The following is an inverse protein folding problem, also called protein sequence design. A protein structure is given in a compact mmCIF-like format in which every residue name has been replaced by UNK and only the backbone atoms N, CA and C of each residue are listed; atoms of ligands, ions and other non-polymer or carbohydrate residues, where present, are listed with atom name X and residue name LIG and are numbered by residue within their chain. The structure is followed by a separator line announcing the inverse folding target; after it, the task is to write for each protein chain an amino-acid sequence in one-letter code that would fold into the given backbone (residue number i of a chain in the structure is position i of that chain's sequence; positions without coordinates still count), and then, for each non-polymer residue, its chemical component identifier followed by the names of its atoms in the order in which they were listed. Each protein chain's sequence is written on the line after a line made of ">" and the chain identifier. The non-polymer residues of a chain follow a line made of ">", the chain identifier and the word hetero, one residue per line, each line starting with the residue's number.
data_IF_767363243441
#
_entry.id   IF_767363243441
#
_cell.length_a   1.000
_cell.length_b   1.000
_cell.length_c   1.000
_cell.angle_alpha   90.00
_cell.angle_beta   90.00
_cell.angle_gamma   90.00
#
_symmetry.space_group_name_H-M   'P 1'
#
loop_
_entity.id
_entity.type
_entity.pdbx_description
1 polymer ?
#
# COMPACT_ATOMS: atom_id res chain seq x y z
N UNK A 1 3.05 12.89 7.31
CA UNK A 1 1.65 12.32 6.54
C UNK A 1 1.14 11.09 6.96
N UNK A 2 0.27 10.50 6.83
CA UNK A 2 -0.38 9.06 6.74
C UNK A 2 -0.91 8.39 5.55
N UNK A 3 -0.53 6.88 6.10
CA UNK A 3 -0.88 6.07 5.22
C UNK A 3 -1.70 4.71 5.85
N UNK A 4 -2.95 4.90 5.09
CA UNK A 4 -3.78 3.79 5.34
C UNK A 4 -4.36 2.83 4.40
N UNK A 5 -5.03 1.73 4.51
CA UNK A 5 -5.77 0.79 3.57
C UNK A 5 -7.18 0.60 3.89
N UNK A 6 -8.09 0.21 3.41
CA UNK A 6 -9.18 -0.29 3.93
C UNK A 6 -10.00 -1.00 2.54
N UNK A 7 -10.53 -2.03 2.93
CA UNK A 7 -11.44 -3.18 1.93
C UNK A 7 -13.08 -3.13 2.61
N UNK A 8 -13.66 -4.03 1.97
CA UNK A 8 -15.06 -4.13 2.98
C UNK A 8 -15.00 -5.09 3.62
N UNK A 9 -13.74 -6.00 3.80
CA UNK A 9 -13.91 -6.54 4.90
C UNK A 9 -12.70 -5.82 6.06
N UNK A 10 -12.37 -4.71 6.24
CA UNK A 10 -12.26 -3.88 7.37
C UNK A 10 -10.97 -3.10 6.43
N UNK A 11 -10.30 -2.58 7.68
CA UNK A 11 -8.87 -1.72 7.11
C UNK A 11 -7.30 -2.33 8.34
N UNK A 12 -6.67 -1.69 7.19
CA UNK A 12 -5.03 -1.67 8.13
C UNK A 12 -5.05 -0.71 9.30
N UNK A 13 -3.96 -0.79 9.93
CA UNK A 13 -3.20 -0.06 10.63
C UNK A 13 -2.91 1.19 9.63
N UNK A 14 -2.73 2.25 10.78
CA UNK A 14 -2.20 3.55 10.19
C UNK A 14 -1.04 3.55 9.90
N UNK A 15 -0.30 4.35 9.21
CA UNK A 15 1.42 4.55 9.17
C UNK A 15 1.61 5.60 9.14
N UNK A 16 2.38 6.28 10.68
CA UNK A 16 2.74 7.87 10.67
C UNK A 16 4.38 8.22 10.00
N UNK A 17 3.99 8.59 8.72
CA UNK A 17 5.23 9.05 7.94
C UNK A 17 6.02 10.39 8.11
N UNK A 18 7.44 10.14 8.83
CA UNK A 18 8.04 11.30 9.06
C UNK A 18 8.30 12.04 7.56
N UNK A 19 7.94 13.33 7.52
CA UNK A 19 8.38 13.85 6.43
C UNK A 19 8.01 13.29 4.91
N UNK A 20 8.06 13.75 3.55
CA UNK A 20 7.99 13.38 2.47
C UNK A 20 8.43 11.48 2.15
N UNK A 21 7.01 11.01 1.51
CA UNK A 21 7.92 9.66 1.93
C UNK A 21 8.40 9.44 0.22
N UNK A 22 9.07 8.43 0.40
CA UNK A 22 9.84 8.16 -0.81
C UNK A 22 9.46 6.95 -1.84
N UNK A 23 10.16 6.84 -3.00
CA UNK A 23 9.08 5.21 -3.97
C UNK A 23 9.78 3.97 -2.88
N UNK A 24 10.91 3.83 -2.22
CA UNK A 24 10.98 2.63 -1.35
C UNK A 24 10.37 2.82 0.13
N UNK A 25 10.14 3.73 0.89
CA UNK A 25 9.24 3.94 1.85
C UNK A 25 7.41 3.64 1.70
N UNK A 26 7.37 3.96 0.32
CA UNK A 26 5.89 3.25 -0.33
C UNK A 26 6.01 2.09 -0.26
N UNK A 27 7.15 1.39 -0.48
CA UNK A 27 6.96 -0.44 -0.76
C UNK A 27 6.70 -0.87 0.67
N UNK A 28 8.01 -0.09 1.52
CA UNK A 28 8.11 -1.09 2.83
C UNK A 28 6.82 -0.84 3.95
N UNK A 29 6.11 0.57 3.29
CA UNK A 29 4.85 0.56 4.01
C UNK A 29 3.55 -0.52 3.21
N UNK A 30 3.51 -0.99 2.16
CA UNK A 30 2.36 -1.56 1.60
C UNK A 30 2.96 -3.35 2.51
N UNK A 31 4.38 -3.61 2.45
CA UNK A 31 4.41 -5.19 2.77
C UNK A 31 4.59 -4.98 4.29
N UNK A 32 4.43 -4.33 5.48
CA UNK A 32 4.35 -3.94 6.58
C UNK A 32 2.75 -4.09 7.06
N UNK A 33 2.13 -3.02 5.85
CA UNK A 33 0.40 -2.63 6.48
C UNK A 33 -0.34 -3.39 5.38
N UNK A 34 -0.42 -4.03 4.04
CA UNK A 34 -1.29 -4.76 3.20
C UNK A 34 -0.98 -5.88 2.90
N UNK A 35 0.35 -6.24 2.73
CA UNK A 35 0.28 -7.67 2.43
C UNK A 35 -0.15 -8.50 2.93
N UNK A 36 -0.26 -9.15 4.09
CA UNK A 36 -0.65 -9.94 5.24
C UNK A 36 -2.11 -9.87 5.16
N UNK A 37 -2.84 -8.94 5.09
CA UNK A 37 -4.04 -8.57 5.24
C UNK A 37 -5.06 -8.72 4.31
N UNK A 38 -4.55 -8.50 3.32
CA UNK A 38 -4.79 -8.14 1.69
C UNK A 38 -6.17 -8.79 1.22
N UNK A 39 -5.83 -10.60 2.01
CA UNK A 39 -7.19 -11.54 1.55
C UNK A 39 -8.10 -11.07 2.65
N UNK A 40 -7.87 -10.41 3.84
CA UNK A 40 -8.87 -10.78 4.77
C UNK A 40 -9.90 -9.56 4.56
N UNK A 41 -9.24 -8.48 4.44
CA UNK A 41 -10.23 -7.17 3.82
C UNK A 41 -10.48 -6.74 2.31
N UNK A 42 -10.41 -7.74 1.60
CA UNK A 42 -10.45 -7.59 0.28
C UNK A 42 -11.18 -8.86 -0.34
N UNK A 43 -11.51 -10.28 0.37
CA UNK A 43 -11.30 -11.44 -0.15
C UNK A 43 -10.31 -12.27 -1.10
N UNK A 44 -10.17 -13.45 -1.35
CA UNK A 44 -9.35 -14.32 -2.07
C UNK A 44 -8.98 -13.22 -3.33
N UNK A 45 -9.78 -12.90 -4.02
CA UNK A 45 -9.74 -11.67 -5.52
C UNK A 45 -9.62 -10.43 -5.37
N UNK A 46 -8.81 -9.93 -4.06
CA UNK A 46 -9.27 -7.97 -3.81
C UNK A 46 -8.55 -7.74 -4.51
N UNK A 47 -8.78 -6.50 -5.61
CA UNK A 47 -7.79 -5.69 -6.42
C UNK A 47 -7.38 -4.66 -5.39
N UNK A 48 -5.96 -4.47 -5.77
CA UNK A 48 -5.02 -3.17 -4.96
C UNK A 48 -5.73 -2.08 -6.00
N UNK A 49 -6.01 -0.77 -5.10
CA UNK A 49 -6.12 0.75 -6.13
C UNK A 49 -5.06 1.49 -5.32
N UNK A 50 -4.98 2.41 -5.71
CA UNK A 50 -4.41 3.77 -5.59
C UNK A 50 -4.18 4.50 -6.69
N UNK A 51 -3.80 5.88 -6.24
CA UNK A 51 -3.84 6.84 -7.03
C UNK A 51 -2.40 6.50 -7.96
N UNK A 52 -2.26 7.69 -9.02
CA UNK A 52 -1.02 7.85 -10.13
C UNK A 52 0.17 8.81 -9.25
N UNK A 53 0.34 9.12 -7.83
CA UNK A 53 1.50 9.64 -7.55
C UNK A 53 2.79 8.94 -7.98
N UNK A 54 3.96 9.99 -8.34
CA UNK A 54 5.45 9.81 -8.74
C UNK A 54 5.75 8.88 -7.88
N UNK A 55 5.65 8.38 -6.93
CA UNK A 55 6.32 7.35 -5.84
C UNK A 55 5.01 5.94 -6.52
N UNK A 56 4.23 6.06 -6.46
CA UNK A 56 3.01 4.61 -6.46
C UNK A 56 3.48 4.03 -8.16
N UNK A 57 3.91 5.03 -9.16
CA UNK A 57 4.04 4.92 -10.56
C UNK A 57 6.20 4.52 -10.44
N UNK A 58 6.55 4.82 -9.57
CA UNK A 58 7.71 4.68 -10.00
C UNK A 58 8.32 3.27 -10.26
N UNK A 59 9.45 2.95 -11.39
CA UNK A 59 9.74 2.07 -11.54
C UNK A 59 9.88 0.57 -10.95
N UNK A 60 10.69 0.96 -10.31
CA UNK A 60 11.24 0.21 -8.59
C UNK A 60 9.88 -0.19 -8.04
N UNK A 61 8.64 0.00 -7.82
CA UNK A 61 6.97 -0.19 -7.17
C UNK A 61 6.59 -0.50 -8.47
N UNK A 62 6.45 -0.38 -9.64
CA UNK A 62 6.05 -1.25 -10.56
C UNK A 62 6.78 -2.86 -11.28
N UNK A 63 7.70 -2.65 -10.99
CA UNK A 63 7.91 -3.90 -10.98
C UNK A 63 8.33 -5.47 -9.89
N UNK A 64 8.12 -4.18 -8.69
CA UNK A 64 7.87 -4.94 -7.54
C UNK A 64 5.83 -5.90 -7.18
N UNK A 65 5.09 -4.91 -8.16
CA UNK A 65 3.81 -5.52 -8.41
C UNK A 65 3.31 -6.80 -9.30
N UNK A 66 4.84 -6.84 -10.16
CA UNK A 66 4.84 -7.88 -11.66
C UNK A 66 5.22 -9.35 -11.00
#
# INVERSE_FOLDING_TARGET
>A
MIWASFGWGGKSSTCFINGRMNSNGYREVLKIHLVDIGNAIGGSDWIFQQDNALVHQAKVNLAWFK
#
